data_IF_638938179020
#
_entry.id   IF_638938179020
#
_cell.length_a   1.000
_cell.length_b   1.000
_cell.length_c   1.000
_cell.angle_alpha   90.00
_cell.angle_beta   90.00
_cell.angle_gamma   90.00
#
_symmetry.space_group_name_H-M   'P 1'
#
loop_
_entity.id
_entity.type
_entity.pdbx_description
1 polymer ?
#
# COMPACT_ATOMS: atom_id res chain seq x y z
N UNK A 1 51.09 2.08 0.30
CA UNK A 1 50.32 0.73 0.75
C UNK A 1 49.22 0.86 1.59
N UNK A 2 48.04 1.00 1.17
CA UNK A 2 46.99 0.85 0.05
C UNK A 2 45.83 1.86 -0.09
N UNK A 3 45.75 2.79 -1.12
CA UNK A 3 44.25 3.49 -1.20
C UNK A 3 43.03 2.34 -1.05
N UNK A 4 42.17 2.83 -0.28
CA UNK A 4 40.39 2.31 -0.83
C UNK A 4 40.01 3.28 -1.26
N UNK A 5 39.65 2.78 -2.86
CA UNK A 5 39.07 3.02 -4.06
C UNK A 5 37.34 2.92 -3.59
N UNK A 6 36.77 4.00 -2.57
CA UNK A 6 35.54 4.18 -2.63
C UNK A 6 34.84 3.98 -3.92
N UNK A 7 34.22 2.91 -4.08
CA UNK A 7 33.24 2.24 -5.15
C UNK A 7 32.11 2.85 -4.87
N UNK A 8 31.88 4.44 -6.03
CA UNK A 8 30.70 4.50 -5.89
C UNK A 8 29.65 3.31 -6.88
N UNK A 9 28.65 3.14 -6.23
CA UNK A 9 27.89 2.03 -6.24
C UNK A 9 26.86 2.95 -7.50
N UNK A 10 26.78 3.64 -8.50
CA UNK A 10 25.37 3.91 -9.46
C UNK A 10 25.11 2.81 -9.15
N UNK A 11 23.76 3.03 -8.47
CA UNK A 11 22.52 1.83 -8.68
C UNK A 11 21.91 1.65 -9.94
N UNK A 12 22.67 1.36 -10.61
CA UNK A 12 21.64 1.02 -12.37
C UNK A 12 20.82 0.35 -12.09
N UNK A 13 19.56 0.51 -12.13
CA UNK A 13 17.96 0.39 -12.02
C UNK A 13 18.00 -0.55 -13.44
N UNK A 14 18.17 -1.38 -13.65
CA UNK A 14 17.73 -2.70 -14.71
C UNK A 14 16.40 -3.02 -14.41
N UNK A 15 15.66 -2.29 -15.73
CA UNK A 15 14.31 -2.69 -16.19
C UNK A 15 13.66 -3.09 -17.46
N UNK A 16 13.15 -4.10 -17.68
CA UNK A 16 12.77 -4.72 -18.95
C UNK A 16 11.19 -5.85 -18.74
N UNK A 17 11.20 -5.93 -19.88
CA UNK A 17 10.18 -7.00 -20.39
C UNK A 17 11.26 -8.48 -19.85
N UNK A 18 10.91 -9.57 -19.33
CA UNK A 18 11.26 -10.39 -19.01
C UNK A 18 11.48 -11.71 -20.44
N UNK A 19 13.19 -11.52 -20.22
CA UNK A 19 13.29 -13.22 -21.50
C UNK A 19 12.43 -15.00 -21.23
N UNK A 20 12.09 -15.38 -21.66
CA UNK A 20 11.27 -16.84 -21.67
C UNK A 20 11.56 -17.92 -22.54
N UNK A 21 11.40 -18.97 -21.93
CA UNK A 21 11.94 -20.29 -22.59
C UNK A 21 10.67 -20.81 -22.88
N UNK A 22 10.38 -21.45 -23.24
CA UNK A 22 9.09 -23.34 -22.99
C UNK A 22 10.08 -24.23 -22.38
N UNK A 23 9.17 -24.51 -21.45
CA UNK A 23 9.70 -25.59 -20.43
C UNK A 23 8.84 -26.78 -20.16
N UNK A 24 9.16 -28.34 -19.86
CA UNK A 24 8.69 -29.22 -19.76
C UNK A 24 7.68 -29.63 -20.35
N UNK A 25 6.51 -28.80 -20.96
CA UNK A 25 5.55 -29.10 -21.81
C UNK A 25 4.69 -27.71 -22.41
N UNK A 26 3.68 -27.82 -23.19
CA UNK A 26 3.55 -26.92 -23.62
C UNK A 26 2.14 -26.38 -22.97
N UNK A 27 2.41 -24.38 -22.84
CA UNK A 27 2.17 -23.73 -22.05
C UNK A 27 2.66 -23.72 -21.18
N UNK A 28 3.95 -24.18 -20.78
CA UNK A 28 5.04 -24.14 -19.12
C UNK A 28 5.72 -22.82 -20.00
N UNK A 29 6.39 -21.76 -19.54
CA UNK A 29 7.06 -20.79 -19.41
C UNK A 29 8.23 -20.89 -18.34
N UNK A 30 9.57 -20.88 -18.73
CA UNK A 30 10.12 -20.24 -17.72
C UNK A 30 10.66 -18.79 -17.96
N UNK A 31 10.76 -17.82 -17.13
CA UNK A 31 11.12 -16.42 -17.35
C UNK A 31 12.25 -15.75 -16.48
N UNK A 32 13.01 -15.35 -17.20
CA UNK A 32 14.19 -14.25 -16.52
C UNK A 32 14.15 -13.04 -17.17
N UNK A 33 15.00 -12.25 -15.77
CA UNK A 33 14.75 -10.88 -16.24
C UNK A 33 15.92 -10.80 -17.56
N UNK A 34 17.23 -11.69 -17.61
CA UNK A 34 17.88 -11.22 -18.30
C UNK A 34 18.59 -12.96 -18.97
N UNK A 35 19.45 -13.33 -20.07
CA UNK A 35 19.88 -14.27 -20.49
C UNK A 35 21.04 -14.49 -19.28
N UNK A 36 21.39 -13.79 -18.81
CA UNK A 36 22.88 -13.89 -17.75
C UNK A 36 22.32 -14.28 -16.48
N UNK A 37 21.03 -13.60 -15.96
CA UNK A 37 20.46 -14.24 -14.71
C UNK A 37 20.16 -15.95 -14.54
N UNK A 38 19.77 -16.33 -15.83
CA UNK A 38 19.42 -17.69 -16.44
C UNK A 38 20.53 -18.46 -16.14
N UNK A 39 22.01 -18.15 -16.69
CA UNK A 39 23.26 -18.58 -16.31
C UNK A 39 23.58 -18.60 -14.94
N UNK A 40 23.14 -17.76 -14.08
CA UNK A 40 23.70 -17.33 -12.54
C UNK A 40 22.31 -18.24 -12.28
N UNK A 41 21.39 -18.65 -12.22
CA UNK A 41 20.16 -19.23 -11.34
C UNK A 41 20.96 -20.30 -10.88
N UNK A 42 20.52 -21.12 -9.14
CA UNK A 42 20.74 -22.42 -8.58
C UNK A 42 19.63 -23.50 -9.57
N UNK A 43 20.23 -24.93 -9.37
CA UNK A 43 19.14 -25.43 -9.75
C UNK A 43 17.53 -25.66 -8.52
N UNK A 44 16.89 -25.88 -9.27
CA UNK A 44 15.98 -25.68 -8.72
C UNK A 44 15.39 -27.14 -7.85
N UNK A 45 14.75 -26.30 -6.44
CA UNK A 45 14.04 -27.41 -5.43
C UNK A 45 12.78 -27.58 -5.70
N UNK A 46 12.19 -27.47 -6.73
CA UNK A 46 10.67 -27.79 -6.84
C UNK A 46 10.53 -28.39 -7.38
N UNK A 47 11.52 -29.31 -8.48
CA UNK A 47 11.10 -29.92 -9.28
C UNK A 47 12.20 -31.56 -8.71
N UNK A 48 11.68 -32.35 -9.19
CA UNK A 48 12.26 -33.77 -8.91
C UNK A 48 13.89 -34.30 -9.66
N UNK A 49 13.73 -33.86 -11.04
CA UNK A 49 14.74 -33.37 -11.45
C UNK A 49 15.01 -31.66 -12.07
N UNK A 50 16.25 -31.45 -11.27
CA UNK A 50 16.44 -29.90 -11.46
C UNK A 50 16.47 -29.12 -12.91
N UNK A 51 17.04 -30.49 -13.68
CA UNK A 51 17.48 -29.77 -15.13
C UNK A 51 16.43 -29.77 -15.95
N UNK A 52 15.40 -30.32 -15.75
CA UNK A 52 13.85 -30.56 -16.20
C UNK A 52 13.19 -28.71 -16.61
N UNK A 53 13.69 -27.95 -15.59
CA UNK A 53 13.32 -26.41 -15.71
C UNK A 53 14.16 -25.73 -16.47
N UNK A 54 15.68 -26.38 -16.79
CA UNK A 54 16.61 -26.02 -17.64
C UNK A 54 16.55 -25.95 -18.78
N UNK A 55 15.78 -27.13 -19.19
CA UNK A 55 16.28 -27.74 -20.90
C UNK A 55 14.57 -27.32 -21.55
N UNK A 56 15.02 -26.31 -22.54
CA UNK A 56 14.16 -25.66 -23.32
C UNK A 56 13.04 -27.16 -24.50
N UNK A 57 12.30 -26.50 -24.67
CA UNK A 57 11.66 -27.55 -25.33
C UNK A 57 11.39 -27.23 -26.81
N UNK A 58 11.78 -27.70 -27.75
CA UNK A 58 11.62 -27.36 -29.34
C UNK A 58 10.32 -27.74 -29.76
N UNK A 59 8.97 -26.98 -29.37
CA UNK A 59 7.95 -26.48 -29.67
C UNK A 59 7.58 -25.71 -30.91
N UNK A 60 6.79 -25.66 -32.08
CA UNK A 60 6.34 -25.03 -32.84
C UNK A 60 5.93 -23.62 -32.62
N UNK A 61 6.40 -22.12 -32.26
CA UNK A 61 6.13 -20.97 -32.37
C UNK A 61 5.06 -20.27 -31.38
N UNK A 62 4.54 -20.95 -30.39
CA UNK A 62 4.31 -20.43 -28.92
C UNK A 62 4.54 -19.69 -28.72
N UNK A 63 4.04 -18.05 -28.15
CA UNK A 63 4.54 -17.32 -27.72
C UNK A 63 4.06 -17.43 -26.65
N UNK A 64 4.51 -16.32 -25.03
CA UNK A 64 3.24 -16.69 -23.96
C UNK A 64 2.58 -15.58 -24.19
N UNK A 65 1.15 -15.69 -23.55
CA UNK A 65 0.47 -14.43 -23.97
C UNK A 65 0.65 -13.58 -23.04
N UNK A 66 1.20 -14.01 -21.72
CA UNK A 66 1.96 -12.92 -20.76
C UNK A 66 3.20 -12.75 -20.51
N UNK A 67 4.19 -11.44 -20.97
CA UNK A 67 5.16 -11.42 -21.07
C UNK A 67 5.57 -10.36 -20.01
N UNK A 68 5.86 -11.12 -18.37
CA UNK A 68 5.84 -10.02 -17.26
C UNK A 68 6.85 -8.83 -17.67
N UNK A 69 7.44 -8.14 -16.99
CA UNK A 69 8.22 -7.07 -16.97
C UNK A 69 9.06 -6.89 -15.35
N UNK A 70 9.73 -7.00 -15.25
CA UNK A 70 10.64 -6.93 -14.15
C UNK A 70 11.59 -5.14 -13.71
N UNK A 71 12.10 -5.12 -12.62
CA UNK A 71 12.65 -4.43 -11.97
C UNK A 71 14.15 -4.48 -11.08
N UNK A 72 15.05 -4.63 -11.44
CA UNK A 72 15.87 -4.99 -10.26
C UNK A 72 16.39 -3.19 -9.40
N UNK A 73 16.29 -3.06 -8.03
CA UNK A 73 16.35 -2.29 -7.23
C UNK A 73 16.85 -2.60 -6.54
N UNK A 74 18.18 -1.90 -6.02
CA UNK A 74 18.94 -2.44 -4.54
C UNK A 74 19.12 -3.51 -4.09
N UNK A 75 19.13 -4.81 -5.10
CA UNK A 75 19.74 -5.96 -4.88
C UNK A 75 18.07 -7.12 -4.88
N UNK A 76 16.57 -6.14 -5.19
CA UNK A 76 15.71 -6.72 -4.83
C UNK A 76 15.22 -6.84 -6.39
N UNK A 77 14.71 -7.89 -6.47
CA UNK A 77 13.80 -8.13 -8.38
C UNK A 77 12.64 -8.37 -7.90
N UNK A 78 11.67 -6.93 -8.75
CA UNK A 78 10.30 -6.98 -8.52
C UNK A 78 9.77 -7.49 -10.30
N UNK A 79 9.23 -8.37 -9.91
CA UNK A 79 8.36 -9.10 -11.43
C UNK A 79 6.90 -8.26 -11.08
N UNK A 80 6.32 -7.87 -12.48
CA UNK A 80 4.95 -7.36 -12.51
C UNK A 80 4.33 -8.12 -13.69
N UNK A 81 3.36 -8.54 -13.54
CA UNK A 81 2.36 -9.55 -14.52
C UNK A 81 1.14 -8.94 -14.32
N UNK A 82 0.66 -8.21 -15.64
CA UNK A 82 -0.28 -7.76 -15.97
C UNK A 82 -1.60 -8.87 -16.41
N UNK A 83 -2.55 -8.53 -15.49
CA UNK A 83 -3.93 -9.44 -15.77
C UNK A 83 -4.84 -8.76 -16.17
N UNK A 84 -6.01 -9.29 -16.68
CA UNK A 84 -7.37 -8.67 -17.14
C UNK A 84 -8.34 -8.14 -15.69
N UNK A 85 -8.97 -7.05 -15.80
CA UNK A 85 -9.50 -6.68 -14.43
C UNK A 85 -10.81 -8.02 -14.45
N UNK A 86 -11.11 -8.21 -13.03
CA UNK A 86 -11.90 -8.94 -12.80
C UNK A 86 -11.06 -10.56 -12.68
N UNK A 87 -9.72 -10.40 -12.72
CA UNK A 87 -8.91 -11.67 -12.53
C UNK A 87 -8.97 -12.29 -10.72
N UNK A 88 -9.42 -13.16 -10.62
CA UNK A 88 -9.49 -13.38 -8.95
C UNK A 88 -7.87 -14.10 -8.38
N UNK A 89 -7.76 -14.27 -7.76
CA UNK A 89 -6.12 -14.47 -7.24
C UNK A 89 -6.17 -15.52 -5.62
N UNK A 90 -5.87 -16.94 -5.68
CA UNK A 90 -5.11 -18.15 -4.88
C UNK A 90 -4.58 -18.13 -5.08
N UNK A 91 -4.26 -19.23 -4.08
CA UNK A 91 -2.60 -19.89 -3.87
C UNK A 91 -1.71 -19.69 -2.46
N UNK A 92 -0.34 -19.45 -2.65
CA UNK A 92 0.56 -18.41 -1.38
C UNK A 92 0.61 -19.16 -0.60
N UNK A 93 -0.09 -20.52 -0.35
CA UNK A 93 0.47 -22.03 0.58
C UNK A 93 -0.21 -21.69 1.46
N UNK A 94 0.67 -21.89 2.70
CA UNK A 94 0.03 -21.65 4.14
C UNK A 94 -0.06 -20.14 4.40
N UNK A 95 -1.58 -19.95 4.15
CA UNK A 95 -1.85 -18.44 5.06
C UNK A 95 -2.95 -18.71 5.64
N UNK A 96 -3.16 -17.37 6.44
CA UNK A 96 -4.55 -17.19 7.39
C UNK A 96 -5.38 -16.66 6.54
N UNK A 97 -6.82 -16.27 7.24
CA UNK A 97 -7.49 -15.17 6.50
C UNK A 97 -8.46 -15.80 5.31
N UNK A 98 -9.05 -15.32 4.78
CA UNK A 98 -10.08 -15.45 3.28
C UNK A 98 -9.48 -16.14 2.23
N UNK A 99 -9.63 -16.78 1.71
CA UNK A 99 -9.38 -17.54 0.56
C UNK A 99 -8.43 -16.96 -0.41
N UNK A 100 -9.97 -15.83 -0.89
CA UNK A 100 -8.85 -14.84 -2.35
C UNK A 100 -8.03 -14.04 -1.39
N UNK A 101 -6.99 -13.42 -3.10
CA UNK A 101 -5.72 -12.56 -2.83
C UNK A 101 -6.18 -11.54 -2.80
N UNK A 102 -7.04 -10.55 -4.10
CA UNK A 102 -7.37 -9.59 -4.14
C UNK A 102 -6.95 -8.61 -3.20
N UNK A 103 -6.88 -7.31 -3.31
CA UNK A 103 -6.18 -6.03 -2.08
C UNK A 103 -5.30 -6.57 -1.47
N UNK A 104 -4.85 -8.15 -1.25
CA UNK A 104 -3.80 -8.09 -0.16
C UNK A 104 -2.36 -8.19 -0.17
N UNK A 105 -1.74 -7.98 0.66
CA UNK A 105 -0.62 -8.07 0.43
C UNK A 105 -0.16 -9.61 1.34
N UNK A 106 0.85 -10.78 1.08
CA UNK A 106 1.23 -11.32 1.19
C UNK A 106 2.67 -11.84 1.24
N UNK A 107 3.27 -12.59 2.69
CA UNK A 107 4.62 -13.16 2.30
C UNK A 107 5.24 -14.47 2.50
N UNK A 108 5.63 -14.93 1.59
CA UNK A 108 6.18 -16.19 1.89
C UNK A 108 7.44 -16.34 2.86
N UNK A 109 7.23 -16.81 3.88
CA UNK A 109 8.63 -16.72 4.55
C UNK A 109 8.22 -17.38 5.61
N UNK A 110 8.73 -18.53 6.03
CA UNK A 110 8.48 -19.32 7.31
C UNK A 110 8.79 -18.86 8.60
N UNK A 111 7.77 -18.70 9.40
CA UNK A 111 7.92 -17.99 10.65
C UNK A 111 6.90 -18.86 12.00
N UNK A 112 7.22 -19.04 12.81
CA UNK A 112 7.00 -19.43 14.32
C UNK A 112 5.78 -18.55 14.81
N UNK A 113 4.25 -18.81 14.28
CA UNK A 113 3.15 -18.07 14.62
C UNK A 113 2.50 -18.72 15.09
N UNK A 114 2.41 -18.46 16.61
CA UNK A 114 1.73 -19.19 17.91
C UNK A 114 0.30 -17.88 18.13
N UNK A 115 -1.04 -18.50 18.02
CA UNK A 115 -2.08 -17.69 18.14
C UNK A 115 -2.45 -16.96 16.83
N UNK A 116 -2.11 -17.28 15.53
CA UNK A 116 -2.55 -16.60 14.29
C UNK A 116 -3.61 -16.10 14.15
N UNK A 117 -4.68 -14.68 14.16
CA UNK A 117 -5.28 -14.34 13.48
C UNK A 117 -5.24 -14.26 12.32
N UNK A 118 -6.48 -13.92 11.61
CA UNK A 118 -6.89 -13.75 10.25
C UNK A 118 -6.22 -12.88 9.22
N UNK A 119 -5.61 -11.79 9.59
CA UNK A 119 -4.70 -11.07 9.05
C UNK A 119 -2.47 -11.51 9.06
N UNK A 120 -3.03 -12.65 9.98
CA UNK A 120 -1.05 -13.30 9.34
C UNK A 120 -0.96 -13.93 8.56
N UNK A 121 -0.13 -13.25 7.78
CA UNK A 121 0.42 -13.40 6.34
C UNK A 121 2.04 -14.16 6.06
N UNK A 122 2.27 -14.96 7.23
CA UNK A 122 3.59 -15.62 7.21
C UNK A 122 3.22 -16.45 7.80
N UNK A 123 3.25 -17.88 7.70
CA UNK A 123 2.82 -19.28 8.81
C UNK A 123 3.85 -20.01 8.56
N UNK A 124 4.18 -21.51 8.92
CA UNK A 124 4.85 -22.41 8.96
C UNK A 124 5.35 -22.84 7.93
N UNK A 125 4.90 -22.54 6.25
CA UNK A 125 4.93 -22.98 5.20
C UNK A 125 5.27 -21.87 3.66
N UNK A 126 5.91 -22.06 2.97
CA UNK A 126 6.13 -20.60 2.08
C UNK A 126 5.57 -21.65 0.87
N UNK A 127 4.94 -21.27 -0.48
CA UNK A 127 4.37 -21.29 -1.54
C UNK A 127 4.23 -20.17 -2.12
N UNK A 128 5.51 -19.74 -2.70
CA UNK A 128 5.55 -18.31 -4.08
C UNK A 128 4.89 -18.96 -5.22
N UNK A 129 3.54 -19.64 -4.67
CA UNK A 129 2.36 -19.78 -6.30
C UNK A 129 1.15 -19.05 -6.22
N UNK A 130 0.98 -18.71 -6.86
CA UNK A 130 -0.04 -17.81 -7.58
C UNK A 130 -0.95 -18.51 -8.30
N UNK A 131 -2.58 -18.83 -8.37
CA UNK A 131 -3.42 -19.06 -9.39
C UNK A 131 -4.25 -18.11 -9.15
N UNK A 132 -4.07 -17.57 -10.58
CA UNK A 132 -5.05 -16.61 -11.12
C UNK A 132 -5.63 -17.46 -12.11
N UNK A 133 -7.09 -16.91 -11.64
CA UNK A 133 -8.58 -16.97 -12.60
C UNK A 133 -8.99 -16.10 -13.38
N UNK A 134 -9.11 -16.41 -14.81
CA UNK A 134 -9.20 -14.99 -15.72
C UNK A 134 -11.03 -14.71 -15.60
N UNK A 135 -11.49 -13.49 -15.85
CA UNK A 135 -13.09 -13.55 -16.62
C UNK A 135 -13.41 -14.30 -17.38
N UNK A 136 -12.43 -14.68 -18.24
CA UNK A 136 -12.62 -16.04 -19.15
C UNK A 136 -13.03 -16.92 -18.86
N UNK A 137 -12.46 -17.60 -17.36
CA UNK A 137 -12.48 -18.52 -16.64
C UNK A 137 -11.58 -19.42 -17.08
N UNK A 138 -10.42 -19.51 -17.77
CA UNK A 138 -9.49 -19.43 -17.86
C UNK A 138 -8.16 -19.69 -16.47
N UNK A 139 -7.75 -20.45 -16.44
CA UNK A 139 -6.75 -20.08 -15.34
C UNK A 139 -5.34 -20.01 -15.72
N UNK A 140 -4.34 -19.62 -14.83
CA UNK A 140 -2.77 -19.36 -15.22
C UNK A 140 -2.39 -19.42 -14.13
N UNK A 141 -1.06 -20.20 -13.91
CA UNK A 141 -0.58 -20.58 -12.55
C UNK A 141 1.04 -19.60 -12.98
N UNK A 142 1.11 -19.32 -11.50
CA UNK A 142 2.86 -18.26 -11.94
C UNK A 142 3.41 -18.60 -10.79
N UNK A 143 4.68 -19.83 -10.87
CA UNK A 143 5.55 -19.61 -9.62
C UNK A 143 6.94 -19.26 -9.62
N UNK A 144 7.16 -18.49 -8.71
CA UNK A 144 8.23 -17.90 -8.28
C UNK A 144 9.31 -18.84 -7.68
N UNK A 145 10.26 -19.12 -8.68
CA UNK A 145 10.76 -20.44 -8.52
C UNK A 145 12.15 -19.98 -7.15
N UNK A 146 11.78 -19.66 -5.81
CA UNK A 146 12.84 -19.14 -5.09
C UNK A 146 12.71 -19.54 -3.89
N UNK A 147 13.66 -19.81 -2.94
CA UNK A 147 13.94 -20.25 -1.63
C UNK A 147 14.11 -19.00 -0.78
N UNK A 148 14.14 -17.49 -1.35
CA UNK A 148 14.29 -16.51 -0.60
C UNK A 148 13.06 -15.96 -0.28
N UNK A 149 12.63 -14.99 0.54
CA UNK A 149 11.33 -14.54 0.99
C UNK A 149 11.30 -13.69 0.00
N UNK A 150 9.72 -14.02 -0.63
CA UNK A 150 9.10 -13.50 -1.54
C UNK A 150 7.89 -12.06 -0.98
N UNK A 151 7.33 -11.55 -1.61
CA UNK A 151 6.25 -11.14 -0.63
C UNK A 151 5.09 -10.68 -3.03
N UNK A 152 4.23 -10.90 -2.91
CA UNK A 152 3.23 -11.12 -3.12
C UNK A 152 2.02 -9.42 -3.51
N UNK A 153 1.85 -9.29 -4.57
CA UNK A 153 0.90 -8.12 -3.91
C UNK A 153 -0.44 -8.30 -4.98
N UNK A 154 -1.63 -7.96 -4.50
CA UNK A 154 -2.30 -7.87 -5.87
C UNK A 154 -3.45 -6.93 -5.73
N UNK A 155 -2.78 -5.41 -6.67
CA UNK A 155 -3.75 -4.80 -6.50
C UNK A 155 -4.38 -4.30 -7.14
N UNK A 156 -5.84 -4.07 -7.00
CA UNK A 156 -6.61 -3.42 -7.50
C UNK A 156 -7.94 -3.15 -6.80
N UNK A 157 -7.47 -2.06 -6.24
CA UNK A 157 -8.87 -0.85 -5.31
C UNK A 157 -9.77 -0.58 -6.18
N UNK A 158 -10.08 -0.59 -7.57
CA UNK A 158 -11.22 -0.22 -7.84
C UNK A 158 -11.83 -1.70 -7.63
N UNK A 159 -11.48 -2.67 -8.08
CA UNK A 159 -12.45 -3.65 -8.26
C UNK A 159 -12.94 -4.51 -6.75
N UNK A 160 -12.02 -4.45 -5.66
CA UNK A 160 -12.23 -4.48 -4.38
C UNK A 160 -13.44 -3.41 -4.14
N UNK A 161 -13.41 -1.92 -4.51
CA UNK A 161 -14.58 -1.09 -3.87
C UNK A 161 -15.82 -1.48 -4.78
N UNK A 162 -15.76 -1.77 -6.02
CA UNK A 162 -17.12 -2.28 -6.84
C UNK A 162 -17.38 -3.55 -5.70
N UNK A 163 -16.91 -4.59 -5.44
CA UNK A 163 -17.43 -5.57 -5.03
C UNK A 163 -18.19 -5.51 -4.19
N UNK A 164 -17.32 -4.32 -2.53
CA UNK A 164 -17.91 -3.99 -1.77
C UNK A 164 -19.29 -3.20 -2.27
N UNK A 165 -19.44 -2.46 -3.30
CA UNK A 165 -20.48 -1.75 -3.25
C UNK A 165 -21.57 -2.71 -3.85
N UNK A 166 -21.40 -3.66 -4.23
CA UNK A 166 -22.46 -4.85 -4.91
C UNK A 166 -23.08 -5.58 -3.64
N UNK A 167 -22.36 -5.82 -2.92
CA UNK A 167 -22.69 -6.52 -1.87
C UNK A 167 -23.05 -5.57 -0.48
N UNK A 168 -23.41 -4.38 -0.57
CA UNK A 168 -23.93 -2.76 -0.18
C UNK A 168 -23.55 -2.46 0.92
N UNK A 169 -21.91 -2.82 1.10
CA UNK A 169 -20.93 -2.18 2.03
C UNK A 169 -20.78 -0.49 1.41
N UNK A 170 -20.02 0.01 2.25
CA UNK A 170 -18.86 1.40 1.73
C UNK A 170 -17.68 1.28 2.14
N UNK A 171 -16.73 1.40 1.46
CA UNK A 171 -15.73 1.96 1.85
C UNK A 171 -15.55 3.38 2.19
N UNK A 172 -14.58 3.28 3.06
CA UNK A 172 -14.41 4.20 4.11
C UNK A 172 -12.58 4.03 4.04
N UNK A 173 -11.55 5.48 3.79
CA UNK A 173 -10.68 5.04 3.44
C UNK A 173 -9.91 6.26 4.21
N UNK A 174 -8.38 6.17 5.25
CA UNK A 174 -7.84 6.97 6.01
C UNK A 174 -7.37 7.33 5.01
N UNK A 175 -7.41 8.77 5.88
CA UNK A 175 -6.36 10.02 4.59
C UNK A 175 -5.21 10.68 6.39
N UNK A 176 -4.32 10.75 6.27
CA UNK A 176 -3.33 11.67 6.96
C UNK A 176 -2.81 12.86 6.43
N UNK A 177 -2.66 13.68 7.17
CA UNK A 177 -1.89 15.25 6.69
C UNK A 177 -0.89 14.84 6.62
N UNK A 178 -0.03 14.23 7.05
CA UNK A 178 1.57 14.03 6.55
C UNK A 178 1.47 13.76 4.93
N UNK A 179 2.49 14.79 3.83
CA UNK A 179 2.56 13.94 3.14
C UNK A 179 4.55 13.42 2.66
N UNK A 180 4.35 12.32 2.41
CA UNK A 180 5.71 11.81 2.29
C UNK A 180 7.11 12.99 1.27
N UNK A 181 7.83 13.32 1.71
CA UNK A 181 8.97 14.18 1.19
C UNK A 181 9.60 13.36 0.26
N UNK A 182 9.52 12.89 -1.30
CA UNK A 182 9.74 12.50 -2.15
C UNK A 182 9.93 12.83 -3.46
N UNK A 183 10.40 13.43 -3.98
CA UNK A 183 10.87 14.15 -5.32
C UNK A 183 10.07 12.70 -6.53
N UNK A 184 9.07 13.09 -7.24
CA UNK A 184 9.06 12.33 -8.48
C UNK A 184 7.35 12.20 -7.67
N UNK A 185 6.98 12.10 -6.56
CA UNK A 185 5.68 11.69 -5.72
C UNK A 185 4.60 13.11 -6.21
N UNK A 186 4.07 12.90 -7.03
CA UNK A 186 3.24 13.98 -7.58
C UNK A 186 2.15 14.70 -6.55
N UNK A 187 1.86 14.10 -4.91
CA UNK A 187 0.93 14.93 -4.31
C UNK A 187 1.98 16.21 -3.43
N UNK A 188 3.48 15.20 -3.15
CA UNK A 188 4.56 16.38 -2.83
C UNK A 188 4.82 17.30 -4.19
N UNK A 189 5.11 17.15 -4.95
CA UNK A 189 5.73 18.00 -6.13
C UNK A 189 4.85 18.93 -6.39
N UNK A 190 3.10 18.69 -6.26
CA UNK A 190 2.15 19.73 -6.43
C UNK A 190 1.87 20.52 -5.26
N UNK A 191 2.05 19.84 -4.19
CA UNK A 191 2.13 20.82 -3.10
C UNK A 191 2.68 21.72 -3.10
N UNK A 192 4.40 20.93 -3.30
CA UNK A 192 5.36 22.26 -3.35
C UNK A 192 5.36 23.25 -4.14
N UNK A 193 5.06 23.20 -5.32
CA UNK A 193 5.19 24.00 -6.38
C UNK A 193 3.84 25.04 -5.82
N UNK A 194 2.42 25.06 -5.32
CA UNK A 194 1.50 26.04 -4.37
C UNK A 194 2.14 26.20 -3.35
N UNK A 195 3.08 26.12 -3.13
CA UNK A 195 3.76 26.47 -1.63
C UNK A 195 5.20 27.53 -1.74
N UNK A 196 5.32 27.34 -2.93
CA UNK A 196 6.34 28.12 -3.61
C UNK A 196 6.84 29.78 -2.73
N UNK A 197 7.39 29.66 -1.62
CA UNK A 197 7.49 31.04 -1.01
C UNK A 197 7.34 30.71 0.98
N UNK A 198 7.48 29.35 0.85
CA UNK A 198 7.73 29.17 2.33
C UNK A 198 7.71 27.64 2.60
N UNK A 199 9.10 26.88 2.47
CA UNK A 199 9.60 25.97 2.39
C UNK A 199 10.21 25.18 3.85
N UNK A 200 8.64 25.64 4.70
CA UNK A 200 8.77 24.85 5.92
C UNK A 200 7.89 24.12 6.18
N UNK A 201 8.52 22.50 7.02
CA UNK A 201 7.79 21.55 7.70
C UNK A 201 6.77 21.08 6.89
N UNK A 202 7.18 19.85 6.13
CA UNK A 202 6.38 18.80 5.93
C UNK A 202 7.19 17.55 6.59
N UNK A 203 7.33 17.73 7.94
CA UNK A 203 8.14 17.25 8.99
C UNK A 203 6.83 17.02 10.22
N UNK A 204 6.48 15.38 9.70
CA UNK A 204 5.07 14.94 10.43
C UNK A 204 4.78 14.83 11.84
N UNK A 205 3.76 15.16 12.91
CA UNK A 205 3.49 14.88 14.14
C UNK A 205 3.89 13.83 14.52
N UNK A 206 4.55 12.48 13.88
CA UNK A 206 4.71 11.41 14.31
C UNK A 206 6.95 11.53 14.67
N UNK A 207 7.10 12.68 14.69
CA UNK A 207 8.56 12.33 15.40
C UNK A 207 8.89 13.48 16.27
N UNK A 208 8.03 14.42 16.37
CA UNK A 208 8.35 15.58 17.74
C UNK A 208 7.83 14.72 18.86
N UNK A 209 8.83 14.89 19.70
CA UNK A 209 8.55 14.42 20.76
C UNK A 209 7.86 14.83 22.06
N UNK A 210 7.05 15.93 21.73
CA UNK A 210 5.73 16.63 21.67
C UNK A 210 4.48 16.13 21.95
N UNK A 211 4.67 15.23 20.33
CA UNK A 211 3.71 14.47 19.78
C UNK A 211 2.87 15.42 18.94
N UNK A 212 3.30 17.00 18.80
CA UNK A 212 2.35 18.28 17.73
C UNK A 212 3.61 18.77 17.32
N UNK A 213 3.42 19.81 16.57
CA UNK A 213 4.26 20.86 15.16
C UNK A 213 4.80 21.68 16.51
N UNK A 214 6.36 21.66 16.65
CA UNK A 214 7.03 22.84 17.22
C UNK A 214 5.93 24.41 16.94
N UNK A 215 5.78 24.90 18.09
CA UNK A 215 5.33 25.71 18.14
C UNK A 215 5.40 26.95 17.16
N UNK A 216 6.66 27.40 16.90
CA UNK A 216 7.62 27.94 15.83
C UNK A 216 7.30 27.64 14.11
N UNK A 217 6.30 26.46 14.00
CA UNK A 217 6.03 26.50 12.67
C UNK A 217 5.49 27.59 12.49
N UNK A 218 5.50 28.01 10.99
CA UNK A 218 4.88 28.90 10.67
C UNK A 218 3.44 28.83 9.82
N UNK A 219 2.33 29.24 9.58
CA UNK A 219 0.99 29.33 9.02
C UNK A 219 0.68 30.29 8.51
N UNK A 220 -0.16 29.79 7.22
CA UNK A 220 -0.50 31.00 6.57
C UNK A 220 -2.29 31.00 6.68
N UNK A 221 -2.76 31.88 7.55
CA UNK A 221 -3.99 32.24 7.72
C UNK A 221 -4.52 33.90 6.68
N UNK A 222 -5.53 33.58 6.65
CA UNK A 222 -6.33 35.00 5.97
C UNK A 222 -5.90 36.29 7.06
N UNK A 223 -5.98 37.45 6.42
CA UNK A 223 -5.42 38.69 7.09
C UNK A 223 -6.57 38.78 8.62
N UNK A 224 -7.58 38.70 8.24
CA UNK A 224 -8.82 38.70 8.76
C UNK A 224 -8.82 37.88 10.29
N UNK A 225 -8.27 36.98 10.19
CA UNK A 225 -8.02 35.87 11.14
C UNK A 225 -6.19 35.85 11.60
N UNK A 226 -5.76 37.02 11.57
CA UNK A 226 -4.79 36.74 12.37
C UNK A 226 -3.15 36.93 11.30
N UNK A 227 -3.27 36.57 9.81
CA UNK A 227 -2.58 36.23 8.77
C UNK A 227 -1.34 35.69 8.85
N UNK A 228 -0.29 35.56 8.21
CA UNK A 228 1.36 34.77 8.86
C UNK A 228 0.99 34.76 10.58
N UNK A 229 1.05 33.54 10.95
CA UNK A 229 1.68 33.59 12.46
C UNK A 229 1.82 32.15 12.57
N UNK A 230 2.51 31.84 14.07
CA UNK A 230 3.21 30.82 14.36
C UNK A 230 1.90 29.77 14.51
N UNK A 231 2.33 28.33 14.97
CA UNK A 231 1.77 27.17 15.07
C UNK A 231 0.65 27.28 16.46
N UNK A 232 1.08 27.98 17.68
CA UNK A 232 0.53 27.87 18.53
C UNK A 232 -1.04 28.91 18.73
N UNK A 233 -1.06 29.55 17.16
CA UNK A 233 -2.20 30.60 16.84
C UNK A 233 -2.85 29.85 16.13
N UNK A 234 -2.76 28.69 15.55
CA UNK A 234 -3.66 28.12 14.85
C UNK A 234 -3.88 26.50 15.15
N UNK A 235 -3.13 25.79 16.01
CA UNK A 235 -3.24 24.51 16.65
C UNK A 235 -4.27 23.82 16.54
N UNK A 236 -4.93 24.34 17.54
CA UNK A 236 -6.58 23.41 17.25
C UNK A 236 -7.69 24.15 16.40
N UNK A 237 -7.20 24.43 15.02
CA UNK A 237 -8.14 25.00 14.16
C UNK A 237 -7.73 23.60 13.06
N UNK A 238 -6.45 23.74 13.22
CA UNK A 238 -5.95 22.58 11.92
C UNK A 238 -6.61 21.72 11.75
N UNK A 239 -6.88 20.54 12.58
CA UNK A 239 -7.43 19.19 12.02
C UNK A 239 -9.53 20.00 11.57
N UNK A 240 -9.83 20.83 12.29
CA UNK A 240 -10.88 20.99 11.49
C UNK A 240 -11.04 21.33 10.07
N UNK A 241 -9.70 22.51 10.49
CA UNK A 241 -9.56 22.94 8.59
C UNK A 241 -9.14 21.79 7.77
N UNK A 242 -8.62 20.59 8.25
CA UNK A 242 -8.23 19.35 7.26
C UNK A 242 -9.51 18.86 7.34
N UNK A 243 -10.40 18.62 8.00
CA UNK A 243 -12.00 18.00 7.92
C UNK A 243 -12.56 18.85 6.74
N UNK A 244 -12.44 20.12 7.35
CA UNK A 244 -13.35 20.86 6.50
C UNK A 244 -13.09 20.81 4.52
N UNK A 245 -11.69 20.65 4.35
CA UNK A 245 -11.03 20.87 3.00
C UNK A 245 -11.41 19.13 2.55
N UNK A 246 -11.49 18.45 3.28
CA UNK A 246 -11.78 17.12 2.67
C UNK A 246 -13.50 16.97 2.59
N UNK A 247 -14.37 17.68 3.24
CA UNK A 247 -15.49 17.52 2.88
C UNK A 247 -15.68 18.64 1.99
N UNK A 248 -15.37 19.57 1.54
CA UNK A 248 -15.42 20.23 0.33
C UNK A 248 -15.06 19.69 -0.71
N UNK A 249 -13.48 18.86 -0.76
CA UNK A 249 -13.06 18.24 -2.16
C UNK A 249 -14.11 17.18 -1.91
N UNK A 250 -14.68 16.24 -0.93
CA UNK A 250 -15.70 15.36 -1.56
C UNK A 250 -16.61 15.75 -2.25
N UNK A 251 -17.57 16.99 -2.15
CA UNK A 251 -18.69 17.70 -2.72
C UNK A 251 -18.11 18.09 -3.86
N UNK A 252 -16.91 18.55 -4.26
CA UNK A 252 -16.94 19.02 -5.43
C UNK A 252 -15.90 17.62 -6.33
N UNK A 253 -15.80 16.16 -6.11
CA UNK A 253 -15.66 15.61 -6.66
C UNK A 253 -17.22 14.77 -7.18
N UNK A 254 -18.18 14.74 -6.23
CA UNK A 254 -19.20 14.08 -6.73
C UNK A 254 -20.58 14.84 -5.90
N UNK A 255 -21.48 16.39 -6.51
CA UNK A 255 -22.17 17.29 -5.54
C UNK A 255 -23.41 16.52 -5.29
N UNK A 256 -24.05 15.39 -5.86
CA UNK A 256 -25.06 14.28 -5.81
C UNK A 256 -24.84 13.64 -4.38
N UNK A 257 -23.47 13.48 -3.82
CA UNK A 257 -22.97 12.68 -2.60
C UNK A 257 -23.28 13.49 -1.47
N UNK A 258 -23.96 12.91 -0.76
CA UNK A 258 -23.83 12.72 1.19
C UNK A 258 -22.07 12.76 1.61
N UNK A 259 -21.47 13.78 1.80
CA UNK A 259 -19.62 13.30 2.50
C UNK A 259 -19.82 13.01 3.52
N UNK A 260 -19.70 11.97 4.19
CA UNK A 260 -19.00 11.35 5.16
C UNK A 260 -17.76 11.68 5.21
N UNK A 261 -17.44 12.54 6.63
CA UNK A 261 -15.74 12.37 6.94
C UNK A 261 -16.06 12.29 8.44
N UNK A 262 -14.90 11.25 9.21
CA UNK A 262 -14.61 11.33 10.14
C UNK A 262 -13.46 11.91 10.86
N UNK A 263 -13.00 12.46 12.04
CA UNK A 263 -12.03 12.95 12.12
C UNK A 263 -11.94 13.03 13.54
N UNK A 264 -10.15 12.77 14.44
CA UNK A 264 -10.03 12.38 14.98
C UNK A 264 -9.83 13.95 16.28
N UNK A 265 -9.72 14.75 15.53
CA UNK A 265 -9.39 16.12 15.90
C UNK A 265 -10.11 17.19 15.36
N UNK A 266 -10.57 18.21 16.22
CA UNK A 266 -11.57 18.97 15.75
C UNK A 266 -11.62 20.37 16.55
N UNK A 267 -11.96 21.35 16.29
CA UNK A 267 -12.54 22.58 17.03
C UNK A 267 -14.12 22.90 16.99
N UNK A 268 -14.74 23.85 17.80
CA UNK A 268 -16.16 24.12 18.13
C UNK A 268 -16.71 24.78 16.36
N UNK A 269 -17.14 23.85 15.83
CA UNK A 269 -17.43 23.91 14.41
C UNK A 269 -17.15 22.98 13.43
N UNK A 270 -16.78 21.59 13.81
CA UNK A 270 -16.06 20.54 13.17
C UNK A 270 -17.18 20.16 12.75
N UNK A 271 -18.86 19.69 13.61
CA UNK A 271 -19.66 19.15 13.19
C UNK A 271 -20.56 19.70 12.34
N UNK A 272 -20.18 20.97 11.35
CA UNK A 272 -20.31 21.13 10.07
C UNK A 272 -20.05 20.35 8.92
N UNK A 273 -18.56 19.72 8.83
CA UNK A 273 -17.70 18.80 7.91
C UNK A 273 -17.22 17.42 8.42
N UNK A 274 -17.33 17.11 9.69
CA UNK A 274 -17.36 15.35 9.85
C UNK A 274 -18.08 15.27 11.28
N UNK A 275 -18.07 13.71 11.77
CA UNK A 275 -18.29 12.74 12.70
C UNK A 275 -17.04 12.93 13.54
N UNK A 276 -16.82 12.67 14.87
CA UNK A 276 -15.62 12.47 15.35
C UNK A 276 -15.88 11.11 16.11
N UNK A 277 -14.76 10.34 16.62
CA UNK A 277 -14.17 9.40 17.23
C UNK A 277 -13.57 9.86 18.81
N UNK A 278 -13.69 9.13 19.44
CA UNK A 278 -12.79 9.60 20.92
C UNK A 278 -11.16 8.92 21.01
N UNK A 279 -10.84 9.02 19.70
CA UNK A 279 -9.79 8.24 19.84
C UNK A 279 -9.39 6.61 19.84
N UNK A 280 -8.24 6.43 20.09
CA UNK A 280 -7.57 4.88 20.40
C UNK A 280 -7.86 4.69 22.15
N UNK A 281 -8.26 3.91 21.96
CA UNK A 281 -8.92 3.08 23.29
C UNK A 281 -7.89 1.98 23.66
N UNK A 282 -8.62 0.97 24.60
CA UNK A 282 -7.93 0.03 25.38
C UNK A 282 -8.92 -0.91 25.31
N UNK A 283 -8.75 -2.01 25.04
CA UNK A 283 -9.71 -3.09 25.67
C UNK A 283 -10.19 -2.85 26.86
N UNK A 284 -10.53 -2.32 27.74
CA UNK A 284 -10.87 -2.38 29.11
C UNK A 284 -12.05 -1.95 29.58
N UNK A 285 -12.51 -2.71 30.83
CA UNK A 285 -13.85 -2.40 31.60
C UNK A 285 -13.76 -0.46 31.66
N UNK A 286 -12.25 0.32 32.17
CA UNK A 286 -12.35 1.17 32.67
C UNK A 286 -12.42 2.24 31.38
N UNK A 287 -12.04 1.77 30.43
CA UNK A 287 -12.20 2.34 28.82
C UNK A 287 -13.72 2.59 28.23
N UNK A 288 -14.29 1.19 28.60
CA UNK A 288 -15.81 1.24 28.19
C UNK A 288 -16.24 1.91 29.03
N UNK A 289 -16.30 2.30 30.69
CA UNK A 289 -17.23 3.50 31.36
C UNK A 289 -16.66 4.53 31.22
N UNK A 290 -15.54 4.97 30.69
CA UNK A 290 -14.90 6.61 30.03
C UNK A 290 -15.51 6.59 28.73
N UNK A 291 -15.61 6.10 28.04
CA UNK A 291 -16.52 6.60 26.68
C UNK A 291 -18.19 7.22 26.72
N UNK A 292 -18.47 6.18 27.60
CA UNK A 292 -19.61 6.82 28.16
C UNK A 292 -19.74 8.51 28.05
N UNK A 293 -19.17 9.02 29.19
CA UNK A 293 -18.98 10.16 29.55
C UNK A 293 -18.14 11.50 28.96
N UNK A 294 -17.53 10.65 27.73
CA UNK A 294 -16.54 11.21 26.46
C UNK A 294 -17.84 11.38 25.73
N UNK A 295 -18.73 10.70 25.16
CA UNK A 295 -19.16 10.28 24.07
C UNK A 295 -20.27 12.00 24.40
N UNK A 296 -20.53 12.08 25.80
CA UNK A 296 -21.77 12.81 26.40
C UNK A 296 -21.35 14.24 26.58
N UNK A 297 -20.16 14.24 26.61
CA UNK A 297 -19.59 15.92 26.63
C UNK A 297 -19.46 16.38 25.46
N UNK A 298 -19.23 15.18 24.13
CA UNK A 298 -19.23 15.99 22.96
C UNK A 298 -20.27 16.43 22.57
N UNK A 299 -21.46 16.22 22.63
CA UNK A 299 -22.77 17.57 22.75
C UNK A 299 -22.16 19.02 22.73
N UNK A 300 -21.42 19.42 23.88
CA UNK A 300 -21.03 20.60 23.57
C UNK A 300 -20.51 21.28 22.39
N UNK A 301 -20.78 20.66 20.84
CA UNK A 301 -20.77 21.24 19.64
C UNK A 301 -21.03 20.07 18.59
N UNK A 302 -20.54 19.00 18.69
CA UNK A 302 -20.55 17.51 18.45
C UNK A 302 -21.84 17.09 17.92
N UNK A 303 -22.58 16.95 16.80
CA UNK A 303 -23.77 16.39 16.66
C UNK A 303 -23.58 14.32 17.40
N UNK A 304 -24.30 13.64 17.84
CA UNK A 304 -23.82 12.11 17.84
C UNK A 304 -24.86 12.41 16.64
N UNK A 305 -24.35 11.45 15.67
CA UNK A 305 -25.05 10.61 14.50
C UNK A 305 -25.63 9.33 14.75
#
# INVERSE_FOLDING_TARGET
MAEFEEMAVTSDVKSGNMVFEPVLEEGVFRFDCIADHRNAAFPSLSFVNPKDRDTPIMTSHNVSSYIPTFECVLGEQIVQIELPIGTSFYGTGEVSGQLERMGKRVFTWNMVAGAYGPGTTSLYQSHPGVLAVLPSRESLGVLADTTRRCEERYPDPKSLVKDLHLTGFKAIWMLDPGIKHEEGYFVYDSGSELMSGFKQLMESLLLAVTKTMPETNLHRGDIELGGCQNHSHYHNVYGMLMARSTYEGMKLSNENNCPFVLTRAGFIGSQRYAATWTGDNLCTWEHLHMSISMVLQLVSGQGIL
#
